data_IF_916861911229
#
_entry.id   IF_916861911229
#
_cell.length_a   1.000
_cell.length_b   1.000
_cell.length_c   1.000
_cell.angle_alpha   90.00
_cell.angle_beta   90.00
_cell.angle_gamma   90.00
#
_symmetry.space_group_name_H-M   'P 1'
#
loop_
_entity.id
_entity.type
_entity.pdbx_description
1 polymer ?
#
# COMPACT_ATOMS: atom_id res chain seq x y z
N UNK A 1 -9.94 40.61 18.31
CA UNK A 1 -9.03 40.02 17.56
C UNK A 1 -7.60 39.45 17.39
N UNK A 2 -7.03 40.14 18.78
CA UNK A 2 -5.54 40.47 18.42
C UNK A 2 -4.82 39.56 19.37
N UNK A 3 -5.51 38.58 19.94
CA UNK A 3 -4.41 37.43 20.95
C UNK A 3 -4.26 36.14 20.39
N UNK A 4 -5.85 35.42 19.59
CA UNK A 4 -5.89 34.54 19.32
C UNK A 4 -5.03 33.71 17.46
N UNK A 5 -4.98 34.76 16.91
CA UNK A 5 -4.28 34.88 15.88
C UNK A 5 -2.62 35.14 15.78
N UNK A 6 -2.59 35.29 16.77
CA UNK A 6 -1.04 35.76 17.15
C UNK A 6 -0.48 34.40 17.74
N UNK A 7 -1.42 33.87 18.59
CA UNK A 7 -1.02 32.36 19.53
C UNK A 7 -1.13 31.55 18.03
N UNK A 8 -2.03 31.18 17.18
CA UNK A 8 -2.27 30.15 15.69
C UNK A 8 -0.78 30.40 15.17
N UNK A 9 0.22 31.98 14.73
CA UNK A 9 0.56 32.69 14.08
C UNK A 9 1.74 31.77 14.35
N UNK A 10 2.57 31.94 16.07
CA UNK A 10 3.45 31.35 16.16
C UNK A 10 3.44 29.99 16.68
N UNK A 11 2.51 29.34 16.55
CA UNK A 11 1.93 27.97 16.96
C UNK A 11 2.12 27.32 15.41
N UNK A 12 2.01 27.66 14.41
CA UNK A 12 1.99 27.16 12.85
C UNK A 12 3.61 27.20 12.46
N UNK A 13 4.23 28.34 13.00
CA UNK A 13 6.22 28.77 12.94
C UNK A 13 6.93 27.17 13.54
N UNK A 14 6.04 26.94 14.44
CA UNK A 14 6.82 25.95 16.04
C UNK A 14 6.28 24.18 14.96
N UNK A 15 5.52 24.44 14.63
CA UNK A 15 4.57 23.17 13.45
C UNK A 15 5.43 23.08 11.93
N UNK A 16 5.60 24.20 11.66
CA UNK A 16 6.80 24.24 10.56
C UNK A 16 8.12 24.10 10.90
N UNK A 17 8.97 24.25 12.21
CA UNK A 17 9.89 23.89 12.59
C UNK A 17 9.60 22.05 12.80
N UNK A 18 8.82 21.68 13.07
CA UNK A 18 8.75 20.18 13.30
C UNK A 18 8.94 19.50 11.90
N UNK A 19 7.96 20.16 10.73
CA UNK A 19 8.04 19.66 9.54
C UNK A 19 8.93 20.05 8.53
N UNK A 20 10.07 20.46 8.87
CA UNK A 20 11.39 20.76 8.33
C UNK A 20 12.33 19.38 8.70
N UNK A 21 12.24 19.19 9.35
CA UNK A 21 12.75 17.40 9.72
C UNK A 21 12.03 16.54 8.72
N UNK A 22 11.09 16.70 8.63
CA UNK A 22 9.69 15.36 8.16
C UNK A 22 10.03 14.89 6.82
N UNK A 23 11.23 15.28 6.03
CA UNK A 23 11.73 15.06 4.55
C UNK A 23 12.45 13.50 4.49
N UNK A 24 12.26 12.56 3.72
CA UNK A 24 12.83 11.59 3.33
C UNK A 24 12.56 10.16 4.15
N UNK A 25 12.29 9.86 5.34
CA UNK A 25 12.12 8.42 5.92
C UNK A 25 11.14 8.10 7.23
N UNK A 26 10.45 8.45 6.48
CA UNK A 26 9.02 9.07 7.32
C UNK A 26 7.94 7.58 7.87
N UNK A 27 8.17 6.40 7.95
CA UNK A 27 7.66 5.28 7.30
C UNK A 27 7.83 4.64 8.74
N UNK A 28 9.14 4.89 9.56
CA UNK A 28 9.35 3.85 10.31
C UNK A 28 9.88 4.30 11.59
N UNK A 29 9.09 4.01 12.73
CA UNK A 29 8.84 4.25 13.84
C UNK A 29 9.40 2.99 14.39
N UNK A 30 11.28 3.70 15.31
CA UNK A 30 11.33 2.43 16.23
C UNK A 30 10.63 2.23 17.52
N UNK A 31 9.33 1.80 17.42
CA UNK A 31 9.39 1.45 18.85
C UNK A 31 9.79 0.58 20.04
N UNK A 32 9.80 0.54 21.11
CA UNK A 32 10.99 -0.16 21.48
C UNK A 32 11.45 -1.62 21.32
N UNK A 33 10.76 -2.13 20.94
CA UNK A 33 11.05 -3.98 20.17
C UNK A 33 10.72 -4.32 18.97
N UNK A 34 9.84 -3.28 17.76
CA UNK A 34 9.42 -3.68 16.56
C UNK A 34 9.64 -2.35 15.85
N UNK A 35 9.86 -2.38 14.81
CA UNK A 35 9.58 -1.93 13.39
C UNK A 35 8.28 -1.82 12.60
N UNK A 36 7.18 -1.35 13.43
CA UNK A 36 5.89 -1.07 13.11
C UNK A 36 6.10 -0.21 12.23
N UNK A 37 5.30 0.00 10.83
CA UNK A 37 4.67 1.06 10.28
C UNK A 37 3.37 1.82 11.06
N UNK A 38 3.92 3.17 11.14
CA UNK A 38 2.97 4.40 11.57
C UNK A 38 3.11 5.36 10.94
N UNK A 39 1.84 5.92 10.82
CA UNK A 39 1.40 7.35 10.54
C UNK A 39 2.20 8.25 10.23
N UNK A 40 2.60 8.30 12.36
CA UNK A 40 3.45 9.36 12.40
C UNK A 40 4.13 8.72 13.47
N UNK A 41 5.51 9.45 13.83
CA UNK A 41 6.35 8.64 15.14
C UNK A 41 6.08 9.23 15.98
N UNK A 42 6.27 8.81 17.41
CA UNK A 42 5.17 9.01 18.56
C UNK A 42 5.90 10.52 19.07
N UNK A 43 6.69 11.27 18.74
CA UNK A 43 7.07 12.31 19.28
C UNK A 43 5.92 13.72 18.85
N UNK A 44 5.74 12.93 16.93
CA UNK A 44 4.74 13.73 16.20
C UNK A 44 3.99 13.85 17.05
N UNK A 45 3.32 12.36 16.91
CA UNK A 45 2.03 12.26 17.47
C UNK A 45 1.47 13.10 19.01
N UNK A 46 2.20 12.80 19.62
CA UNK A 46 2.12 14.10 20.77
C UNK A 46 2.10 15.17 20.75
N UNK A 47 3.07 15.56 19.88
CA UNK A 47 2.56 17.11 19.60
C UNK A 47 1.61 17.74 19.02
N UNK A 48 0.80 16.72 17.92
CA UNK A 48 -0.45 17.11 17.59
C UNK A 48 -1.69 17.12 18.21
N UNK A 49 -1.36 16.32 19.67
CA UNK A 49 -2.40 16.34 20.68
C UNK A 49 -2.40 17.04 21.45
N UNK A 50 -1.08 17.62 21.53
CA UNK A 50 -1.36 18.89 22.54
C UNK A 50 -1.66 19.79 21.78
N UNK A 51 -1.31 20.00 20.56
CA UNK A 51 -1.67 20.98 19.86
C UNK A 51 -3.57 21.17 19.41
N UNK A 52 -3.58 19.64 19.51
CA UNK A 52 -5.48 19.98 19.30
C UNK A 52 -5.97 20.20 20.56
N UNK A 53 -5.36 20.29 22.01
CA UNK A 53 -5.68 20.33 23.03
C UNK A 53 -5.95 21.73 22.90
N UNK A 54 -4.40 22.63 23.34
CA UNK A 54 -4.40 23.75 22.67
C UNK A 54 -5.59 24.84 22.21
N UNK A 55 -5.78 24.27 21.07
CA UNK A 55 -6.70 24.96 20.38
C UNK A 55 -7.93 24.62 20.53
N UNK A 56 -8.36 23.60 21.12
CA UNK A 56 -9.82 23.02 21.64
C UNK A 56 -10.21 23.73 22.82
N UNK A 57 -9.51 24.67 23.01
CA UNK A 57 -9.58 25.02 24.54
C UNK A 57 -10.83 25.70 25.15
N UNK A 58 -11.42 26.40 23.99
CA UNK A 58 -12.49 27.38 24.24
C UNK A 58 -13.84 26.44 24.17
N UNK A 59 -13.78 25.40 23.91
CA UNK A 59 -14.49 24.21 23.98
C UNK A 59 -15.11 23.65 25.30
N UNK A 60 -14.17 23.48 26.13
CA UNK A 60 -14.03 22.97 26.97
C UNK A 60 -14.77 23.15 28.06
N UNK A 61 -15.99 24.59 28.73
CA UNK A 61 -16.58 24.94 29.30
C UNK A 61 -18.15 24.79 28.21
N UNK A 62 -18.30 24.22 27.61
CA UNK A 62 -19.42 23.64 26.48
C UNK A 62 -19.82 22.40 26.95
N UNK A 63 -18.59 21.32 27.04
CA UNK A 63 -18.40 19.88 27.58
C UNK A 63 -18.35 19.42 29.01
N UNK A 64 -18.93 18.17 29.04
CA UNK A 64 -18.80 17.99 30.69
C UNK A 64 -17.76 17.01 30.82
N UNK A 65 -17.62 16.00 29.12
CA UNK A 65 -16.83 15.08 29.62
C UNK A 65 -15.65 15.66 28.25
N UNK A 66 -14.25 15.18 28.16
CA UNK A 66 -13.27 15.06 27.38
C UNK A 66 -12.67 13.65 27.42
N UNK A 67 -12.34 12.97 25.89
CA UNK A 67 -12.04 11.85 25.64
C UNK A 67 -10.85 12.01 24.14
N UNK A 68 -9.92 11.12 24.78
CA UNK A 68 -8.75 11.03 24.19
C UNK A 68 -9.35 9.82 22.58
N UNK A 69 -9.86 9.25 22.03
CA UNK A 69 -10.30 8.29 20.96
C UNK A 69 -9.20 7.65 20.36
N UNK A 70 -8.34 6.54 20.62
CA UNK A 70 -7.20 6.12 20.07
C UNK A 70 -7.35 4.65 20.49
N UNK A 71 -6.40 3.51 19.33
CA UNK A 71 -6.46 2.25 20.07
C UNK A 71 -5.28 2.23 20.27
N UNK A 72 -3.91 3.18 19.97
CA UNK A 72 -2.32 2.85 20.54
C UNK A 72 -2.57 3.34 22.27
N UNK A 73 -2.48 2.54 23.00
CA UNK A 73 -2.72 2.45 24.98
C UNK A 73 -1.69 3.08 25.13
N UNK A 74 -0.56 3.54 24.55
CA UNK A 74 1.02 4.55 24.78
C UNK A 74 0.18 5.98 24.94
N UNK A 75 -0.72 6.22 24.01
CA UNK A 75 -1.08 7.46 23.82
C UNK A 75 -1.75 8.03 24.94
N UNK A 76 -1.29 9.21 25.89
CA UNK A 76 -2.07 9.79 26.66
C UNK A 76 -2.09 11.20 26.28
N UNK A 77 -3.30 11.96 27.10
CA UNK A 77 -3.85 13.41 26.97
C UNK A 77 -4.24 13.81 27.99
N UNK A 78 -3.27 15.01 29.00
CA UNK A 78 -3.37 15.13 30.10
C UNK A 78 -5.08 16.00 30.36
N UNK A 79 -5.72 15.32 31.16
CA UNK A 79 -7.55 16.55 31.60
C UNK A 79 -8.27 15.51 30.62
N UNK A 80 -7.78 14.26 29.58
CA UNK A 80 -8.96 13.64 28.70
C UNK A 80 -8.20 11.89 29.08
N UNK A 81 -10.24 11.32 28.79
CA UNK A 81 -9.88 10.01 29.44
C UNK A 81 -10.03 9.28 27.96
N UNK A 82 -8.46 8.60 28.17
CA UNK A 82 -8.33 7.63 26.81
C UNK A 82 -9.64 6.40 26.96
N UNK A 83 -9.82 6.55 25.41
CA UNK A 83 -10.81 5.57 25.22
C UNK A 83 -10.16 4.56 23.92
N UNK A 84 -10.45 3.16 23.80
CA UNK A 84 -10.02 3.02 22.44
C UNK A 84 -11.77 2.36 20.98
N UNK A 85 -12.76 2.44 21.79
CA UNK A 85 -13.37 2.75 20.79
C UNK A 85 -14.77 3.84 21.64
N UNK A 86 -15.55 4.28 20.56
CA UNK A 86 -16.75 4.97 21.09
C UNK A 86 -17.96 3.87 21.69
N UNK A 87 -17.51 2.88 21.80
CA UNK A 87 -18.71 2.17 22.09
C UNK A 87 -18.24 1.78 23.62
N UNK A 88 -17.66 1.98 23.40
CA UNK A 88 -17.41 2.14 25.49
C UNK A 88 -18.41 3.16 26.28
N UNK A 89 -18.54 4.14 25.55
CA UNK A 89 -19.78 5.50 26.56
C UNK A 89 -20.94 5.09 26.02
N UNK A 90 -21.89 5.65 26.31
CA UNK A 90 -23.30 5.61 26.22
C UNK A 90 -23.87 7.36 25.29
N UNK A 91 -24.85 6.97 24.82
CA UNK A 91 -25.46 7.90 23.59
C UNK A 91 -25.73 9.49 24.49
N UNK A 92 -25.67 9.51 25.74
CA UNK A 92 -26.10 10.77 26.55
C UNK A 92 -24.57 11.33 26.54
N UNK A 93 -23.82 10.65 27.01
CA UNK A 93 -21.82 11.08 27.33
C UNK A 93 -21.61 11.04 25.97
N UNK A 94 -21.62 10.62 24.80
CA UNK A 94 -21.15 11.16 23.60
C UNK A 94 -21.48 12.67 23.41
N UNK A 95 -22.93 13.21 23.19
CA UNK A 95 -23.51 14.25 23.06
C UNK A 95 -22.97 15.26 23.75
N UNK A 96 -22.56 15.40 25.40
CA UNK A 96 -22.29 15.93 25.87
C UNK A 96 -20.55 16.13 26.42
N UNK A 97 -20.03 15.36 25.03
CA UNK A 97 -18.31 15.23 24.93
C UNK A 97 -17.89 16.04 23.90
N UNK A 98 -16.26 16.59 24.43
CA UNK A 98 -15.60 17.27 23.46
C UNK A 98 -14.26 15.78 23.05
N UNK A 99 -14.15 15.14 21.63
CA UNK A 99 -13.07 13.90 21.30
C UNK A 99 -12.01 14.52 20.87
N UNK A 100 -10.63 13.98 20.98
CA UNK A 100 -9.75 13.80 20.55
C UNK A 100 -9.55 12.88 19.85
N UNK A 101 -9.40 12.62 17.96
CA UNK A 101 -9.58 11.08 17.77
C UNK A 101 -8.19 10.99 16.97
N UNK A 102 -7.78 10.08 17.11
CA UNK A 102 -6.11 9.73 16.80
C UNK A 102 -6.62 8.46 16.25
N UNK A 103 -6.25 7.37 15.03
CA UNK A 103 -5.89 6.22 14.18
C UNK A 103 -4.78 6.17 13.51
N UNK A 104 -4.15 5.31 13.32
CA UNK A 104 -2.84 4.92 12.47
C UNK A 104 -3.69 5.38 10.52
N UNK A 105 -5.21 4.71 11.58
CA UNK A 105 -5.63 4.09 9.46
C UNK A 105 -6.82 5.08 9.84
N UNK A 106 -7.34 5.58 8.72
CA UNK A 106 -8.98 6.50 7.89
C UNK A 106 -10.01 5.91 8.31
N UNK A 107 -9.82 4.72 8.01
CA UNK A 107 -10.96 3.34 8.43
C UNK A 107 -11.52 3.32 9.70
N UNK A 108 -10.30 3.24 10.52
CA UNK A 108 -10.86 3.45 11.86
C UNK A 108 -11.10 4.57 12.34
N UNK A 109 -10.32 5.21 11.85
CA UNK A 109 -10.42 7.18 11.93
C UNK A 109 -12.11 7.35 12.06
N UNK A 110 -12.60 7.16 10.82
CA UNK A 110 -14.21 7.52 9.99
C UNK A 110 -14.88 6.87 11.01
N UNK A 111 -15.01 5.36 11.10
CA UNK A 111 -15.60 4.86 12.01
C UNK A 111 -16.51 5.44 13.33
N UNK A 112 -14.67 5.66 14.02
CA UNK A 112 -15.25 6.35 15.28
C UNK A 112 -15.77 8.10 15.22
N UNK A 113 -15.50 8.63 13.92
CA UNK A 113 -15.82 10.13 14.00
C UNK A 113 -17.57 9.79 13.36
N UNK A 114 -17.92 8.70 12.53
CA UNK A 114 -19.12 8.70 12.09
C UNK A 114 -20.20 8.21 13.58
N UNK A 115 -19.60 7.72 14.57
CA UNK A 115 -20.71 7.39 15.72
C UNK A 115 -20.41 9.00 16.34
N UNK A 116 -19.39 9.56 16.78
CA UNK A 116 -19.13 10.53 17.62
C UNK A 116 -20.41 12.06 16.81
N UNK A 117 -20.33 11.82 15.35
CA UNK A 117 -21.63 12.47 14.85
C UNK A 117 -22.76 12.10 14.79
N UNK A 118 -22.89 11.06 14.72
CA UNK A 118 -24.27 10.38 14.94
C UNK A 118 -25.05 10.59 16.78
N UNK A 119 -24.25 10.52 17.37
CA UNK A 119 -24.36 10.77 18.77
C UNK A 119 -24.09 12.54 19.15
N UNK A 120 -24.06 12.89 17.99
CA UNK A 120 -24.16 14.41 18.16
C UNK A 120 -23.07 15.23 19.51
N UNK A 121 -21.87 14.35 19.22
CA UNK A 121 -20.61 14.50 20.00
C UNK A 121 -19.84 15.63 19.28
N UNK A 122 -18.93 16.30 19.46
CA UNK A 122 -18.19 17.66 19.45
C UNK A 122 -16.51 16.94 19.32
N UNK A 123 -16.01 16.82 17.61
CA UNK A 123 -14.49 16.26 17.68
C UNK A 123 -14.08 17.55 17.08
N UNK A 124 -12.41 17.68 17.57
CA UNK A 124 -11.55 18.44 17.33
C UNK A 124 -10.31 17.13 16.39
N UNK A 125 -10.28 17.74 14.92
CA UNK A 125 -9.21 17.12 13.91
C UNK A 125 -8.04 18.01 14.80
N UNK A 126 -6.76 16.82 14.75
CA UNK A 126 -5.54 17.08 14.46
C UNK A 126 -5.07 18.26 13.73
N UNK A 127 -4.28 19.23 14.60
CA UNK A 127 -3.74 20.35 13.13
C UNK A 127 -3.22 20.31 12.72
N UNK A 128 -2.81 18.97 12.08
CA UNK A 128 -1.58 18.56 11.37
C UNK A 128 -1.61 19.20 9.88
N UNK A 129 -0.78 19.68 9.15
CA UNK A 129 -0.67 19.83 7.38
C UNK A 129 0.23 19.45 7.02
N UNK A 130 0.48 18.01 6.77
CA UNK A 130 1.38 17.46 5.61
C UNK A 130 0.92 16.77 4.41
N UNK A 131 1.23 17.05 3.49
CA UNK A 131 0.86 16.70 1.92
C UNK A 131 -0.86 16.10 2.24
N UNK A 132 -0.85 15.26 1.02
CA UNK A 132 -2.11 14.51 1.19
C UNK A 132 -2.02 13.01 1.47
N UNK A 133 -3.39 12.22 1.71
CA UNK A 133 -2.84 10.63 2.35
C UNK A 133 -2.64 10.17 1.30
N UNK A 134 -1.75 9.03 2.09
CA UNK A 134 -1.35 7.34 1.01
C UNK A 134 -2.68 6.95 0.95
N UNK A 135 -2.86 5.94 0.57
CA UNK A 135 -3.55 4.96 0.41
C UNK A 135 -3.56 3.70 1.69
N UNK A 136 -2.01 3.46 1.82
CA UNK A 136 -1.67 2.97 2.64
C UNK A 136 -2.01 3.51 4.41
N UNK A 137 -2.52 4.82 4.47
CA UNK A 137 -2.94 5.08 5.39
C UNK A 137 -4.35 4.98 5.47
N UNK A 138 -5.27 4.88 4.37
CA UNK A 138 -6.57 4.72 4.12
C UNK A 138 -7.51 3.18 4.69
N UNK A 139 -6.43 2.04 4.83
CA UNK A 139 -6.77 0.39 4.69
C UNK A 139 -5.85 0.10 5.59
N UNK A 140 -6.67 -0.33 6.75
CA UNK A 140 -5.14 -1.07 7.89
C UNK A 140 -5.15 -2.59 7.04
N UNK A 141 -5.42 -3.26 6.52
CA UNK A 141 -4.91 -4.23 6.11
C UNK A 141 -3.85 -4.05 4.84
N UNK A 142 -3.85 -2.81 4.64
CA UNK A 142 -2.45 -2.57 3.63
C UNK A 142 -1.23 -2.53 4.12
N UNK A 143 -1.47 -1.92 5.90
CA UNK A 143 -0.71 -1.44 6.54
C UNK A 143 0.29 -3.14 7.29
N UNK A 144 -1.19 -3.95 7.25
CA UNK A 144 -0.56 -5.18 8.07
C UNK A 144 -0.33 -6.04 7.32
N UNK A 145 -0.63 -6.16 5.96
CA UNK A 145 0.02 -6.82 4.84
C UNK A 145 1.74 -6.42 4.28
N UNK A 146 1.96 -5.15 4.22
CA UNK A 146 3.38 -4.41 4.22
C UNK A 146 3.54 -5.01 5.86
N UNK A 147 3.62 -4.88 6.53
CA UNK A 147 4.31 -4.79 8.14
C UNK A 147 4.37 -6.25 8.25
N UNK A 148 3.70 -7.09 7.35
CA UNK A 148 4.29 -8.52 7.44
C UNK A 148 4.86 -8.91 6.54
N UNK A 149 5.36 -8.31 5.54
CA UNK A 149 6.19 -8.52 4.61
C UNK A 149 7.40 -8.21 4.95
N UNK A 150 7.36 -7.28 5.55
CA UNK A 150 8.68 -6.46 5.89
C UNK A 150 9.04 -6.59 7.18
N UNK A 151 8.59 -7.77 7.63
CA UNK A 151 9.23 -8.48 9.27
C UNK A 151 10.09 -9.43 8.36
N UNK A 152 9.98 -9.98 7.37
CA UNK A 152 11.13 -10.94 7.17
C UNK A 152 12.33 -10.72 6.91
N UNK A 153 12.67 -9.10 6.67
CA UNK A 153 13.88 -8.38 6.45
C UNK A 153 14.46 -8.67 5.64
N UNK A 154 15.46 -9.41 5.36
CA UNK A 154 16.63 -9.86 4.30
C UNK A 154 16.24 -10.72 3.46
N UNK A 155 15.29 -11.60 3.89
CA UNK A 155 14.56 -12.72 3.27
C UNK A 155 13.91 -12.33 1.96
N UNK A 156 13.70 -11.07 2.22
CA UNK A 156 12.54 -10.57 0.68
C UNK A 156 13.38 -9.13 0.21
N UNK A 157 13.48 -8.82 -0.86
CA UNK A 157 14.27 -8.16 -1.63
C UNK A 157 13.15 -6.33 -1.61
N UNK A 158 13.45 -5.58 -2.15
CA UNK A 158 12.50 -4.46 -2.27
C UNK A 158 11.34 -3.40 -1.15
N UNK A 159 11.92 -3.36 0.18
CA UNK A 159 11.10 -3.00 0.92
C UNK A 159 11.06 -1.76 0.26
N UNK A 160 10.54 -1.69 -0.48
CA UNK A 160 9.71 0.13 -0.88
C UNK A 160 8.08 -0.15 -0.83
N UNK A 161 7.57 1.65 0.59
CA UNK A 161 6.27 1.19 0.51
C UNK A 161 5.64 1.39 -0.94
N UNK A 162 6.17 2.73 -2.07
CA UNK A 162 5.53 2.85 -2.99
C UNK A 162 4.92 1.28 -3.99
N UNK A 163 5.86 0.54 -4.05
CA UNK A 163 5.88 -0.77 -4.90
C UNK A 163 4.52 -1.65 -4.11
N UNK A 164 4.76 -1.78 -2.50
CA UNK A 164 3.21 -2.93 -1.77
C UNK A 164 2.21 -2.24 -1.72
N UNK A 165 2.34 -0.74 -1.84
CA UNK A 165 0.67 -0.15 -1.50
C UNK A 165 -0.19 0.00 -2.73
N UNK A 166 0.49 -0.32 -3.92
CA UNK A 166 -0.03 0.02 -5.25
C UNK A 166 -0.56 -1.46 -5.49
N UNK A 167 0.37 -2.40 -4.67
CA UNK A 167 -0.13 -3.66 -5.03
C UNK A 167 -2.13 -4.08 -4.05
N UNK A 168 -1.75 -3.51 -3.08
CA UNK A 168 -2.95 -3.37 -1.67
C UNK A 168 -4.48 -2.48 -2.43
N UNK A 169 -3.55 -1.53 -3.37
CA UNK A 169 -4.59 -0.76 -3.94
C UNK A 169 -5.52 -1.45 -4.80
N UNK A 170 -4.95 -2.07 -5.76
CA UNK A 170 -5.33 -3.01 -6.67
C UNK A 170 -5.99 -3.84 -6.18
N UNK A 171 -5.84 -4.64 -5.62
CA UNK A 171 -6.34 -6.04 -4.73
C UNK A 171 -7.83 -5.40 -4.27
N UNK A 172 -7.99 -4.35 -3.40
CA UNK A 172 -8.85 -3.69 -2.90
C UNK A 172 -10.19 -3.05 -4.09
N UNK A 173 -9.60 -2.61 -5.05
CA UNK A 173 -10.28 -1.63 -5.58
C UNK A 173 -10.91 -2.67 -6.66
N UNK A 174 -10.41 -3.79 -6.51
CA UNK A 174 -10.78 -4.83 -7.71
C UNK A 174 -11.20 -6.10 -7.08
N UNK A 175 -11.65 -5.86 -5.84
CA UNK A 175 -12.31 -6.62 -4.82
C UNK A 175 -13.35 -7.82 -4.95
N UNK A 176 -14.26 -7.09 -5.34
CA UNK A 176 -15.38 -7.15 -6.22
C UNK A 176 -15.46 -7.92 -7.99
N UNK A 177 -14.42 -8.12 -8.33
CA UNK A 177 -14.67 -8.74 -10.18
C UNK A 177 -13.81 -10.47 -9.56
N UNK A 178 -14.50 -10.72 -10.89
CA UNK A 178 -14.32 -12.40 -10.81
C UNK A 178 -12.69 -12.29 -11.08
N UNK A 179 -12.41 -13.19 -11.33
CA UNK A 179 -10.38 -14.21 -12.07
C UNK A 179 -9.46 -13.71 -10.94
N UNK A 180 -8.59 -14.07 -11.12
CA UNK A 180 -7.31 -14.49 -10.60
C UNK A 180 -6.49 -13.51 -10.45
N UNK A 181 -5.51 -13.48 -9.19
CA UNK A 181 -4.13 -12.71 -9.21
C UNK A 181 -2.96 -13.43 -9.77
N UNK A 182 -2.36 -12.78 -10.80
CA UNK A 182 -1.44 -12.99 -11.42
C UNK A 182 0.07 -11.77 -11.37
N UNK A 183 1.46 -12.90 -11.15
CA UNK A 183 2.38 -11.82 -10.67
C UNK A 183 3.69 -12.48 -11.69
N UNK A 184 3.96 -11.98 -12.17
CA UNK A 184 5.16 -12.06 -13.30
C UNK A 184 6.06 -11.99 -13.09
N UNK A 185 7.01 -12.03 -12.54
CA UNK A 185 8.64 -11.51 -12.05
C UNK A 185 7.96 -11.65 -10.57
N UNK A 186 8.87 -12.60 -9.82
CA UNK A 186 8.44 -12.85 -8.34
C UNK A 186 9.80 -12.74 -7.69
N UNK A 187 10.61 -12.92 -8.33
CA UNK A 187 12.24 -12.43 -8.13
C UNK A 187 12.40 -13.40 -6.34
N UNK A 188 12.43 -12.82 -4.87
CA UNK A 188 12.63 -12.90 -3.91
C UNK A 188 11.25 -13.21 -3.09
N UNK A 189 10.24 -12.69 -3.83
CA UNK A 189 8.53 -13.18 -3.38
C UNK A 189 7.74 -11.87 -2.60
N UNK A 190 8.77 -10.92 -2.95
CA UNK A 190 8.24 -9.91 -1.44
C UNK A 190 7.08 -9.16 -1.46
N UNK A 191 6.73 -8.65 -3.29
CA UNK A 191 5.30 -8.15 -3.50
C UNK A 191 4.20 -9.70 -3.43
N UNK A 192 4.78 -10.66 -4.17
CA UNK A 192 4.04 -11.85 -3.81
C UNK A 192 3.10 -12.13 -2.57
N UNK A 193 4.52 -11.75 -1.22
CA UNK A 193 3.97 -12.26 -0.01
C UNK A 193 3.08 -10.91 0.67
N UNK A 194 3.18 -9.93 0.16
CA UNK A 194 2.22 -8.35 0.14
C UNK A 194 0.94 -8.82 -0.33
N UNK A 195 0.83 -9.19 -1.50
CA UNK A 195 -0.48 -9.35 -2.39
C UNK A 195 -1.26 -10.47 -1.06
N UNK A 196 -0.40 -12.26 -1.23
CA UNK A 196 -1.24 -12.84 -0.44
C UNK A 196 -1.60 -12.42 0.91
N UNK A 197 -0.83 -11.91 1.41
CA UNK A 197 -0.96 -10.92 3.01
C UNK A 197 -2.43 -9.83 3.03
N UNK A 198 -2.28 -9.39 1.98
CA UNK A 198 -3.04 -8.70 2.10
C UNK A 198 -4.76 -9.65 1.52
N UNK A 199 -4.89 -10.50 0.73
CA UNK A 199 -5.81 -11.18 0.56
C UNK A 199 -6.58 -11.67 1.71
N UNK A 200 -5.54 -12.28 2.67
CA UNK A 200 -5.76 -12.96 4.03
C UNK A 200 -6.28 -11.88 4.67
N UNK A 201 -5.70 -10.91 4.99
CA UNK A 201 -6.28 -9.79 5.70
C UNK A 201 -7.51 -9.27 5.53
N UNK A 202 -7.95 -9.00 3.85
CA UNK A 202 -8.91 -7.99 3.24
C UNK A 202 -10.30 -9.32 3.43
N UNK A 203 -10.10 -10.34 3.69
CA UNK A 203 -10.81 -11.47 3.50
C UNK A 203 -11.49 -11.96 2.06
N UNK A 204 -10.20 -11.30 0.72
CA UNK A 204 -10.71 -12.01 -0.62
C UNK A 204 -10.14 -13.31 -1.00
N UNK A 205 -10.59 -14.08 -1.58
CA UNK A 205 -10.15 -15.62 -1.94
C UNK A 205 -10.34 -15.08 -3.51
N UNK A 206 -9.20 -15.33 -3.85
CA UNK A 206 -8.64 -15.31 -5.28
C UNK A 206 -7.61 -16.45 -5.59
N UNK A 207 -7.61 -17.36 -6.68
CA UNK A 207 -6.41 -17.96 -6.60
C UNK A 207 -5.28 -17.02 -7.03
N UNK A 208 -3.76 -17.40 -6.64
CA UNK A 208 -2.61 -16.73 -7.02
C UNK A 208 -2.18 -17.21 -7.76
N UNK A 209 -1.48 -17.11 -9.04
CA UNK A 209 -0.34 -17.29 -10.06
C UNK A 209 1.13 -16.86 -9.84
N UNK A 210 2.06 -17.25 -9.59
CA UNK A 210 3.80 -16.64 -9.39
C UNK A 210 4.28 -17.49 -10.39
N UNK A 211 4.61 -16.14 -11.83
CA UNK A 211 5.41 -16.90 -12.75
C UNK A 211 6.89 -16.32 -12.71
N UNK A 212 8.00 -17.13 -12.57
CA UNK A 212 9.13 -16.56 -12.71
C UNK A 212 10.59 -17.40 -13.50
N UNK A 213 11.41 -17.25 -14.11
CA UNK A 213 12.12 -18.13 -14.30
C UNK A 213 13.21 -18.88 -13.21
N UNK A 214 12.97 -17.84 -12.03
CA UNK A 214 13.61 -18.02 -10.42
C UNK A 214 15.34 -18.24 -10.60
N UNK A 215 15.49 -18.02 -12.03
CA UNK A 215 16.85 -17.93 -12.53
C UNK A 215 17.85 -16.75 -12.99
N UNK A 216 17.32 -15.51 -12.43
CA UNK A 216 17.10 -14.39 -12.81
C UNK A 216 17.30 -14.27 -14.48
N UNK A 217 17.78 -12.84 -14.80
CA UNK A 217 17.30 -12.84 -16.57
C UNK A 217 19.13 -13.35 -17.38
N UNK A 218 19.06 -14.72 -17.65
CA UNK A 218 19.86 -15.85 -17.65
C UNK A 218 19.30 -16.18 -19.39
N UNK A 219 18.20 -16.09 -19.44
CA UNK A 219 17.63 -16.62 -20.57
C UNK A 219 17.42 -15.70 -22.19
N UNK A 220 17.41 -16.89 -22.97
CA UNK A 220 18.23 -16.53 -24.18
C UNK A 220 17.76 -15.05 -25.03
N UNK A 221 16.38 -14.84 -24.54
CA UNK A 221 15.30 -13.25 -25.54
C UNK A 221 16.06 -12.16 -24.13
N UNK A 222 16.17 -12.38 -22.91
CA UNK A 222 17.23 -11.32 -22.16
C UNK A 222 18.42 -11.01 -22.72
N UNK A 223 19.70 -12.34 -23.31
CA UNK A 223 20.82 -12.35 -23.77
C UNK A 223 20.38 -11.60 -25.73
N UNK A 224 19.88 -11.93 -25.94
CA UNK A 224 19.57 -10.77 -27.37
C UNK A 224 19.09 -9.84 -27.13
N UNK A 225 18.41 -9.33 -26.32
CA UNK A 225 17.46 -7.81 -26.06
C UNK A 225 18.29 -6.80 -26.19
N UNK A 226 17.81 -6.06 -27.14
CA UNK A 226 17.87 -4.44 -27.11
C UNK A 226 18.44 -3.79 -26.16
N UNK A 227 17.73 -4.34 -24.84
CA UNK A 227 17.66 -3.30 -23.34
C UNK A 227 18.75 -4.34 -22.72
N UNK A 228 20.07 -4.11 -22.60
CA UNK A 228 21.36 -4.62 -21.71
C UNK A 228 21.66 -4.53 -20.63
N UNK A 229 20.73 -3.51 -20.54
CA UNK A 229 21.50 -3.11 -18.73
C UNK A 229 21.37 -4.42 -17.86
N UNK A 230 20.10 -4.97 -17.99
CA UNK A 230 19.37 -6.05 -17.18
C UNK A 230 19.77 -7.41 -17.24
N UNK A 231 20.73 -7.88 -18.13
CA UNK A 231 21.46 -8.84 -18.77
C UNK A 231 22.40 -9.42 -17.61
N UNK A 232 21.67 -10.47 -17.19
CA UNK A 232 22.40 -11.78 -16.51
C UNK A 232 22.55 -11.17 -14.84
N UNK A 233 21.49 -10.28 -14.78
CA UNK A 233 21.30 -9.83 -13.53
C UNK A 233 20.27 -10.53 -12.87
N UNK A 234 19.44 -10.22 -11.25
CA UNK A 234 18.69 -10.94 -10.61
C UNK A 234 18.86 -12.65 -10.22
N UNK A 235 19.92 -12.77 -10.92
CA UNK A 235 20.68 -14.30 -10.23
C UNK A 235 20.30 -14.72 -8.71
N UNK A 236 19.69 -15.42 -8.21
CA UNK A 236 19.95 -16.15 -6.91
C UNK A 236 20.48 -16.90 -6.35
N UNK A 237 19.84 -18.30 -5.89
CA UNK A 237 20.50 -19.47 -5.65
C UNK A 237 19.97 -20.60 -6.63
N UNK A 238 19.79 -20.29 -7.79
CA UNK A 238 19.42 -21.46 -8.76
C UNK A 238 17.79 -21.84 -8.43
N UNK A 239 17.19 -22.23 -9.62
CA UNK A 239 15.90 -22.57 -9.35
C UNK A 239 15.15 -23.30 -8.47
N UNK A 240 15.84 -24.59 -8.16
CA UNK A 240 15.04 -25.08 -6.78
C UNK A 240 15.33 -24.61 -5.15
N UNK A 241 16.19 -23.69 -5.39
CA UNK A 241 16.43 -23.11 -3.87
C UNK A 241 15.39 -21.69 -4.05
N UNK A 242 16.10 -21.36 -5.01
CA UNK A 242 15.16 -20.09 -5.11
C UNK A 242 13.64 -19.91 -5.05
N UNK A 243 12.83 -20.92 -5.67
CA UNK A 243 11.50 -21.69 -5.63
C UNK A 243 11.19 -22.50 -3.99
N UNK A 244 11.80 -22.84 -3.55
CA UNK A 244 11.98 -23.10 -2.12
C UNK A 244 11.92 -22.35 -1.14
N UNK A 245 12.31 -21.09 -1.38
CA UNK A 245 12.38 -20.30 -0.37
C UNK A 245 11.24 -19.15 -0.23
N UNK A 246 10.71 -19.03 -1.83
CA UNK A 246 9.79 -18.28 -1.95
C UNK A 246 8.15 -19.21 -1.65
N UNK A 247 7.90 -20.26 -1.49
CA UNK A 247 7.28 -21.14 -1.47
C UNK A 247 7.27 -21.19 0.17
N UNK A 248 8.58 -21.47 1.03
CA UNK A 248 8.46 -20.98 2.27
C UNK A 248 7.72 -19.67 2.65
N UNK A 249 8.17 -19.04 2.45
CA UNK A 249 7.64 -17.29 2.38
C UNK A 249 6.30 -17.57 2.31
N UNK A 250 5.52 -17.96 1.19
CA UNK A 250 3.69 -17.54 0.45
C UNK A 250 2.81 -18.58 1.36
N UNK A 251 3.52 -19.59 1.91
CA UNK A 251 3.09 -20.64 2.77
C UNK A 251 2.14 -20.47 4.15
N UNK A 252 3.21 -19.05 4.80
CA UNK A 252 2.62 -18.27 5.91
C UNK A 252 1.22 -17.36 5.90
N UNK A 253 0.92 -17.15 4.69
CA UNK A 253 -0.62 -16.51 4.51
C UNK A 253 -1.82 -16.99 4.63
N UNK A 254 -1.20 -18.97 4.17
CA UNK A 254 -2.68 -19.77 3.98
C UNK A 254 -3.69 -19.38 2.51
N UNK A 255 -2.98 -18.69 1.70
CA UNK A 255 -3.81 -17.92 0.57
C UNK A 255 -3.65 -19.21 -0.44
N UNK A 256 -4.18 -19.50 -1.39
CA UNK A 256 -4.37 -20.33 -2.65
C UNK A 256 -3.25 -20.02 -3.60
N UNK A 257 -2.06 -20.54 -3.57
CA UNK A 257 -1.27 -19.80 -4.85
C UNK A 257 -0.81 -21.30 -5.64
N UNK A 258 -0.48 -21.06 -6.84
CA UNK A 258 0.59 -21.57 -7.52
C UNK A 258 1.91 -20.73 -7.81
N UNK A 259 2.69 -21.75 -7.70
CA UNK A 259 4.50 -21.17 -8.13
C UNK A 259 4.86 -21.96 -9.41
N UNK A 260 5.23 -21.40 -10.07
CA UNK A 260 5.51 -21.73 -11.40
C UNK A 260 6.24 -20.98 -12.01
N UNK A 261 7.91 -22.14 -12.76
CA UNK A 261 8.90 -21.66 -13.47
C UNK A 261 8.51 -21.24 -14.52
N UNK A 262 8.49 -20.32 -15.23
CA UNK A 262 8.04 -19.71 -16.47
C UNK A 262 8.98 -18.88 -17.13
N UNK A 263 9.47 -18.95 -18.11
CA UNK A 263 10.13 -18.00 -19.26
C UNK A 263 8.90 -17.22 -19.70
N UNK A 264 8.35 -16.03 -19.33
CA UNK A 264 7.81 -15.07 -19.62
C UNK A 264 7.58 -14.93 -21.58
N UNK A 265 8.43 -14.77 -22.11
CA UNK A 265 8.91 -14.86 -23.59
C UNK A 265 8.46 -15.76 -24.51
N UNK A 266 8.86 -17.20 -23.96
CA UNK A 266 8.36 -18.08 -24.62
C UNK A 266 7.24 -19.07 -23.96
N UNK A 267 6.80 -19.36 -23.02
CA UNK A 267 6.02 -20.20 -22.63
C UNK A 267 4.45 -19.05 -22.34
N UNK A 268 3.53 -20.31 -22.31
CA UNK A 268 2.43 -20.13 -22.33
C UNK A 268 1.67 -19.46 -20.79
N UNK A 269 0.94 -19.14 -20.65
CA UNK A 269 0.10 -18.97 -19.37
C UNK A 269 -0.78 -20.46 -18.90
N UNK A 270 -0.21 -20.87 -18.16
CA UNK A 270 -1.34 -21.77 -17.15
C UNK A 270 -2.64 -22.03 -17.76
N UNK A 271 -2.94 -22.63 -18.82
CA UNK A 271 -4.33 -23.12 -19.01
C UNK A 271 -5.61 -22.90 -17.74
N UNK A 272 -5.31 -23.18 -16.67
CA UNK A 272 -6.20 -22.97 -15.72
C UNK A 272 -6.06 -21.14 -15.39
N UNK A 273 -5.44 -20.74 -16.21
CA UNK A 273 -5.85 -19.15 -15.93
C UNK A 273 -7.33 -18.81 -16.81
N UNK A 274 -7.78 -18.50 -16.82
CA UNK A 274 -9.16 -17.90 -17.51
C UNK A 274 -9.60 -16.38 -17.25
N UNK A 275 -9.43 -15.92 -16.12
CA UNK A 275 -9.87 -14.60 -16.13
C UNK A 275 -9.12 -14.00 -15.51
N UNK A 276 -8.53 -12.55 -15.31
CA UNK A 276 -7.39 -11.88 -14.33
C UNK A 276 -7.83 -10.82 -13.59
N UNK A 277 -8.22 -10.77 -12.74
CA UNK A 277 -8.77 -9.76 -12.02
C UNK A 277 -7.28 -8.61 -11.92
N UNK A 278 -6.52 -8.96 -11.22
CA UNK A 278 -5.27 -8.42 -11.29
C UNK A 278 -4.14 -8.99 -12.00
N UNK A 279 -2.98 -8.18 -12.65
CA UNK A 279 -1.38 -8.63 -12.87
C UNK A 279 -0.89 -7.49 -12.40
N UNK A 280 0.26 -8.09 -11.46
CA UNK A 280 1.57 -7.00 -11.50
C UNK A 280 2.95 -7.89 -12.48
N UNK A 281 3.19 -7.03 -13.22
CA UNK A 281 4.29 -7.28 -14.08
C UNK A 281 5.11 -6.55 -13.79
N UNK A 282 6.46 -7.43 -13.33
CA UNK A 282 7.99 -7.00 -12.78
C UNK A 282 9.06 -7.06 -13.48
N UNK A 283 9.47 -7.21 -14.63
CA UNK A 283 10.28 -7.96 -15.50
C UNK A 283 11.18 -7.15 -15.99
N UNK A 284 10.86 -6.48 -15.95
CA UNK A 284 12.32 -5.10 -16.36
C UNK A 284 12.73 -4.89 -17.82
N UNK A 285 13.26 -5.82 -18.28
CA UNK A 285 13.38 -6.51 -19.89
C UNK A 285 12.31 -5.82 -20.68
N UNK A 286 12.36 -5.03 -21.89
CA UNK A 286 11.93 -4.89 -23.07
C UNK A 286 11.01 -6.08 -23.53
N UNK A 287 11.64 -6.82 -24.30
CA UNK A 287 10.79 -8.00 -24.46
C UNK A 287 9.91 -8.98 -23.65
N UNK A 288 10.69 -9.41 -22.40
CA UNK A 288 9.91 -9.79 -21.35
C UNK A 288 8.20 -8.98 -21.19
N UNK A 289 8.53 -7.49 -20.82
CA UNK A 289 7.60 -7.29 -20.78
C UNK A 289 6.20 -6.78 -21.63
N UNK A 290 6.55 -6.62 -23.15
CA UNK A 290 5.90 -6.89 -24.12
C UNK A 290 5.54 -8.52 -23.90
N UNK A 291 5.99 -9.08 -23.98
CA UNK A 291 5.63 -10.68 -23.65
C UNK A 291 4.46 -10.88 -22.95
N UNK A 292 4.70 -10.23 -21.96
CA UNK A 292 3.51 -10.22 -20.67
C UNK A 292 2.51 -9.30 -20.91
N UNK A 293 2.65 -8.45 -21.37
CA UNK A 293 1.38 -7.36 -21.90
C UNK A 293 0.46 -8.25 -22.66
N UNK A 294 0.85 -8.97 -24.08
CA UNK A 294 0.74 -9.51 -24.96
C UNK A 294 -0.44 -10.70 -24.79
N UNK A 295 0.31 -11.62 -23.33
CA UNK A 295 -0.55 -13.05 -23.08
C UNK A 295 -1.53 -12.61 -21.86
N UNK A 296 -1.17 -11.46 -20.83
CA UNK A 296 -2.05 -11.08 -20.27
C UNK A 296 -3.35 -10.44 -20.62
N UNK A 297 -3.01 -9.68 -21.67
CA UNK A 297 -4.38 -8.66 -21.55
C UNK A 297 -5.17 -9.13 -22.39
N UNK A 298 -5.48 -10.24 -22.95
CA UNK A 298 -6.43 -11.23 -23.29
C UNK A 298 -7.64 -11.88 -22.52
N UNK A 299 -6.71 -11.80 -21.14
CA UNK A 299 -7.12 -12.56 -20.20
C UNK A 299 -7.94 -11.74 -19.25
N UNK A 300 -7.70 -10.36 -19.01
CA UNK A 300 -7.98 -9.48 -18.15
C UNK A 300 -9.42 -9.14 -18.38
N UNK A 301 -10.04 -9.35 -17.01
CA UNK A 301 -11.57 -9.29 -16.95
C UNK A 301 -12.00 -7.59 -17.58
N UNK A 302 -13.13 -6.88 -17.57
CA UNK A 302 -13.65 -5.46 -17.35
C UNK A 302 -13.21 -4.74 -16.09
N UNK A 303 -12.67 -3.64 -16.29
CA UNK A 303 -12.64 -2.96 -15.23
C UNK A 303 -10.91 -3.80 -14.59
N UNK A 304 -9.93 -5.38 -14.78
CA UNK A 304 -9.09 -5.71 -14.13
C UNK A 304 -8.25 -4.58 -14.30
N UNK A 305 -7.02 -4.89 -13.77
CA UNK A 305 -5.69 -3.91 -13.27
C UNK A 305 -4.76 -4.73 -13.72
N UNK A 306 -3.70 -3.91 -14.51
CA UNK A 306 -2.18 -4.45 -15.42
C UNK A 306 -1.58 -3.32 -14.14
N UNK A 307 -1.23 -3.97 -13.24
CA UNK A 307 0.31 -2.62 -12.52
C UNK A 307 1.55 -3.60 -13.46
N UNK A 308 1.89 -2.28 -13.77
CA UNK A 308 3.25 -2.23 -15.12
C UNK A 308 4.44 -1.24 -13.95
N UNK A 309 4.86 -2.31 -12.91
CA UNK A 309 6.26 -1.84 -11.98
C UNK A 309 7.33 -0.64 -12.91
N UNK A 310 7.85 -1.52 -13.94
CA UNK A 310 9.57 -0.93 -13.99
C UNK A 310 9.32 0.26 -15.02
N UNK A 311 7.88 0.52 -15.87
CA UNK A 311 7.87 1.71 -16.83
C UNK A 311 7.84 3.14 -15.98
N UNK A 312 8.18 3.15 -15.09
CA UNK A 312 8.42 4.40 -14.21
C UNK A 312 9.35 4.48 -13.17
N UNK A 313 10.69 3.56 -13.46
CA UNK A 313 11.46 3.55 -13.15
C UNK A 313 12.52 3.81 -14.27
N UNK A 314 12.80 4.56 -14.83
CA UNK A 314 13.36 5.78 -15.62
C UNK A 314 14.25 6.70 -14.79
N UNK A 315 15.42 6.78 -16.00
CA UNK A 315 15.99 5.85 -17.45
C UNK A 315 16.53 4.44 -17.37
N UNK A 316 16.64 3.75 -15.92
CA UNK A 316 17.43 2.50 -16.04
C UNK A 316 16.60 1.70 -16.74
N UNK A 317 15.17 1.30 -16.44
CA UNK A 317 13.72 0.81 -17.10
C UNK A 317 13.24 1.44 -18.41
N UNK A 318 13.89 2.05 -19.12
CA UNK A 318 13.66 2.69 -20.76
C UNK A 318 12.76 1.43 -21.81
N UNK A 319 13.61 0.22 -21.79
CA UNK A 319 12.79 -0.76 -22.43
C UNK A 319 11.56 -1.05 -21.69
N UNK A 320 11.10 -1.44 -20.70
CA UNK A 320 9.94 -1.47 -20.37
C UNK A 320 9.03 -0.39 -20.32
N UNK A 321 9.20 0.84 -20.25
CA UNK A 321 8.95 1.80 -20.93
C UNK A 321 7.77 1.82 -22.44
N UNK A 322 9.57 1.93 -23.37
CA UNK A 322 8.91 1.46 -24.49
C UNK A 322 7.75 0.28 -24.57
N UNK A 323 8.17 -1.21 -24.33
CA UNK A 323 7.30 -1.71 -24.19
C UNK A 323 5.52 -1.78 -24.16
N UNK A 324 5.79 -1.55 -22.62
CA UNK A 324 4.05 -0.72 -22.46
C UNK A 324 3.57 0.40 -23.69
N UNK A 325 4.32 1.23 -24.04
CA UNK A 325 3.80 2.90 -24.87
C UNK A 325 3.42 1.70 -26.09
N UNK A 326 4.11 0.78 -26.92
CA UNK A 326 4.25 0.39 -27.86
C UNK A 326 2.85 -0.66 -28.07
N UNK A 327 2.50 -1.10 -27.00
CA UNK A 327 1.38 -2.26 -26.34
C UNK A 327 0.35 -1.15 -26.56
N UNK A 328 -0.10 -0.18 -25.73
CA UNK A 328 -1.06 0.48 -25.81
C UNK A 328 -1.57 1.46 -26.99
N UNK A 329 -0.54 0.72 -28.54
CA UNK A 329 -0.72 1.64 -29.79
C UNK A 329 -1.38 0.15 -30.32
N UNK A 330 -1.20 -0.77 -29.94
CA UNK A 330 -2.37 -2.40 -30.81
C UNK A 330 -3.62 -1.93 -30.48
N UNK A 331 -4.50 -2.74 -31.11
CA UNK A 331 -5.65 -3.06 -31.02
C UNK A 331 -6.33 -3.29 -29.80
N UNK A 332 -5.04 -4.57 -29.13
CA UNK A 332 -5.66 -4.72 -27.74
C UNK A 332 -5.38 -3.55 -26.67
N UNK A 333 -4.34 -3.07 -26.68
CA UNK A 333 -4.03 -2.01 -25.74
C UNK A 333 -4.92 -1.16 -25.69
N UNK A 334 -5.72 -0.61 -26.88
CA UNK A 334 -6.68 0.73 -27.27
C UNK A 334 -7.63 0.28 -26.06
N UNK A 335 -7.72 -1.22 -25.54
CA UNK A 335 -9.10 -1.57 -24.59
C UNK A 335 -8.45 -0.99 -23.60
N UNK A 336 -7.10 -0.75 -23.07
CA UNK A 336 -6.91 -0.03 -21.66
C UNK A 336 -6.87 1.01 -21.67
N UNK A 337 -7.26 2.13 -20.47
CA UNK A 337 -6.65 3.10 -20.12
C UNK A 337 -5.17 3.10 -19.26
N UNK A 338 -4.19 3.64 -19.38
CA UNK A 338 -3.29 4.45 -18.39
C UNK A 338 -3.18 5.43 -17.64
N UNK A 339 -3.09 5.00 -16.19
CA UNK A 339 -2.81 5.63 -15.37
C UNK A 339 -1.87 6.01 -14.38
N UNK A 340 -1.13 7.13 -14.48
CA UNK A 340 0.29 7.10 -13.50
C UNK A 340 -0.57 7.01 -11.85
N UNK A 341 0.23 5.96 -10.85
CA UNK A 341 -0.94 6.32 -9.44
C UNK A 341 0.56 5.26 -8.40
N UNK A 342 0.69 6.53 -7.47
CA UNK A 342 2.05 5.78 -6.57
C UNK A 342 2.75 5.64 -7.31
N UNK A 343 3.47 5.94 -8.08
CA UNK A 343 4.73 5.47 -8.64
C UNK A 343 4.99 4.57 -9.75
N UNK A 344 3.47 4.30 -9.90
CA UNK A 344 3.58 3.24 -10.99
C UNK A 344 2.75 3.23 -12.20
N UNK A 345 2.60 2.33 -12.83
CA UNK A 345 1.42 3.07 -13.96
C UNK A 345 0.74 1.39 -14.01
N UNK A 346 -0.68 1.85 -14.02
CA UNK A 346 -1.82 1.19 -13.83
C UNK A 346 -2.55 0.99 -16.09
N UNK A 347 -2.91 -0.14 -16.00
CA UNK A 347 -3.43 0.01 -17.46
C UNK A 347 -5.20 -1.23 -16.95
N UNK A 348 -6.16 0.06 -16.62
CA UNK A 348 -7.20 -0.43 -16.48
C UNK A 348 -7.87 -1.13 -17.66
N UNK A 349 -8.44 -2.26 -17.71
CA UNK A 349 -9.09 -2.59 -19.10
C UNK A 349 -10.58 -2.15 -19.27
N UNK A 350 -11.01 -1.31 -20.24
CA UNK A 350 -12.36 -0.37 -20.01
C UNK A 350 -13.27 -1.23 -20.83
N UNK A 351 -12.78 -2.14 -21.72
CA UNK A 351 -13.47 -2.71 -22.78
C UNK A 351 -13.24 -4.49 -22.98
N UNK A 352 -14.38 -5.36 -23.34
CA UNK A 352 -14.32 -6.67 -23.49
C UNK A 352 -12.96 -6.64 -24.56
#
# INVERSE_FOLDING_TARGET
>A
MTSLHIKRFFFVLFIFSINQTLNANQHWVNSLNKKTILRFDYHTINNLLLAAKLESAELYGTKKYKFLVTDDENLKLADFTAISSIDQIDSEMIKESLFIVFFHTDDDYCTQLKKINDGKGIFYSLPYWSGKTRYLWTDKNAVRAIDNAFSFGSKISHQNIDVHEIICLCLNTTKNLPGDYVEIGVYMGGSALTALSYMNYAGINRKSYFLDTFNGMTYQEAQESSDVLWKDTHVLWGVPDTMRHVEGLLQTTNQNFELIESNICRDCLPESIKHIAVCNIDVDLYDATRAALEKVAPLMVKSGIIICEDPTSTPPLAGALLAMEEFLETEMGKKFMKILAGGQYLLIKIEE
#
